data_IF_614344516070
#
_entry.id   IF_614344516070
#
_cell.length_a   1.000
_cell.length_b   1.000
_cell.length_c   1.000
_cell.angle_alpha   90.00
_cell.angle_beta   90.00
_cell.angle_gamma   90.00
#
_symmetry.space_group_name_H-M   'P 1'
#
loop_
_entity.id
_entity.type
_entity.pdbx_description
1 polymer ?
#
# COMPACT_ATOMS: atom_id res chain seq x y z
N UNK A 1 -23.67 18.84 -35.79
CA UNK A 1 -23.12 17.72 -35.56
C UNK A 1 -22.71 17.49 -33.65
N UNK A 2 -23.88 16.47 -33.03
CA UNK A 2 -23.85 16.70 -31.63
C UNK A 2 -22.64 16.52 -30.85
N UNK A 3 -21.87 15.61 -31.10
CA UNK A 3 -21.02 14.92 -30.40
C UNK A 3 -19.53 14.41 -30.64
N UNK A 4 -18.32 14.99 -30.05
CA UNK A 4 -17.00 14.63 -30.26
C UNK A 4 -16.55 13.21 -30.82
N UNK A 5 -16.88 12.43 -29.63
CA UNK A 5 -16.24 11.26 -29.66
C UNK A 5 -17.80 9.89 -29.36
N UNK A 6 -18.74 10.06 -28.73
CA UNK A 6 -20.09 9.43 -28.92
C UNK A 6 -20.14 8.53 -30.43
N UNK A 7 -20.16 7.38 -30.36
CA UNK A 7 -20.11 7.04 -31.56
C UNK A 7 -19.12 6.73 -32.45
N UNK A 8 -17.97 7.04 -32.32
CA UNK A 8 -17.18 7.12 -32.96
C UNK A 8 -15.68 5.81 -32.75
N UNK A 9 -15.08 5.44 -33.40
CA UNK A 9 -13.82 5.19 -33.40
C UNK A 9 -13.08 6.57 -33.07
N UNK A 10 -12.00 5.94 -32.27
CA UNK A 10 -10.95 7.16 -31.91
C UNK A 10 -9.81 6.83 -30.96
N UNK A 11 -8.56 7.36 -31.21
CA UNK A 11 -7.56 7.10 -30.19
C UNK A 11 -7.37 7.92 -29.16
N UNK A 12 -7.71 7.14 -27.98
CA UNK A 12 -7.36 7.60 -26.85
C UNK A 12 -6.22 8.46 -26.57
N UNK A 13 -6.18 9.82 -25.78
CA UNK A 13 -5.49 10.66 -25.88
C UNK A 13 -3.88 9.88 -24.57
N UNK A 14 -4.04 8.49 -24.43
CA UNK A 14 -3.31 7.82 -23.33
C UNK A 14 -2.40 6.85 -23.91
N UNK A 15 -2.64 6.38 -24.87
CA UNK A 15 -2.76 5.25 -25.62
C UNK A 15 -1.06 5.25 -26.30
N UNK A 16 -0.73 6.59 -26.31
CA UNK A 16 0.57 6.77 -27.18
C UNK A 16 1.75 6.28 -26.32
N UNK A 17 1.42 7.14 -25.33
CA UNK A 17 2.16 7.15 -23.93
C UNK A 17 2.40 5.17 -23.61
N UNK A 18 1.12 4.91 -23.42
CA UNK A 18 1.12 3.35 -22.98
C UNK A 18 2.06 2.64 -23.95
N UNK A 19 1.65 2.46 -25.41
CA UNK A 19 2.40 1.71 -26.24
C UNK A 19 3.90 1.63 -26.28
N UNK A 20 4.41 3.28 -25.93
CA UNK A 20 5.65 3.47 -25.78
C UNK A 20 6.69 3.50 -24.78
N UNK A 21 5.59 3.46 -23.84
CA UNK A 21 6.21 3.44 -22.31
C UNK A 21 6.40 4.90 -21.32
N UNK A 22 6.36 5.57 -22.21
CA UNK A 22 5.96 6.73 -21.97
C UNK A 22 5.33 7.20 -20.67
N UNK A 23 4.58 6.71 -20.33
CA UNK A 23 3.50 7.10 -19.47
C UNK A 23 3.92 6.53 -18.01
N UNK A 24 4.00 7.14 -17.23
CA UNK A 24 4.76 7.01 -15.68
C UNK A 24 3.57 6.55 -14.52
N UNK A 25 3.56 5.52 -14.14
CA UNK A 25 3.04 4.81 -13.20
C UNK A 25 3.68 5.05 -11.91
N UNK A 26 3.21 4.96 -10.68
CA UNK A 26 3.51 5.27 -9.17
C UNK A 26 4.48 4.99 -8.81
N UNK A 27 5.09 3.31 -9.37
CA UNK A 27 6.24 2.51 -9.49
C UNK A 27 7.54 3.25 -10.04
N UNK A 28 7.14 4.26 -11.32
CA UNK A 28 8.25 4.86 -12.15
C UNK A 28 9.09 5.93 -11.17
N UNK A 29 8.29 6.62 -10.89
CA UNK A 29 9.10 7.66 -9.86
C UNK A 29 10.07 7.35 -8.89
N UNK A 30 10.72 8.16 -8.95
CA UNK A 30 12.04 7.69 -8.09
C UNK A 30 12.72 9.53 -7.76
N UNK A 31 12.75 9.48 -6.11
CA UNK A 31 13.51 10.57 -5.37
C UNK A 31 14.79 10.60 -4.75
N UNK A 32 14.96 11.91 -4.62
CA UNK A 32 16.57 11.53 -3.78
C UNK A 32 15.91 10.98 -1.62
N UNK A 33 16.46 9.99 -1.65
CA UNK A 33 16.81 9.73 -0.19
C UNK A 33 15.05 8.69 -0.08
N UNK A 34 14.60 8.46 -1.54
CA UNK A 34 13.52 7.74 -1.29
C UNK A 34 13.35 6.09 -0.48
N UNK A 35 13.00 5.84 0.04
CA UNK A 35 13.10 4.41 0.62
C UNK A 35 11.80 3.27 0.57
N UNK A 36 11.75 2.51 0.69
CA UNK A 36 10.78 1.06 0.36
C UNK A 36 10.41 0.90 1.60
N UNK A 37 8.88 0.49 1.57
CA UNK A 37 8.20 -0.08 3.06
C UNK A 37 7.39 -1.18 1.93
N UNK A 38 7.14 -2.17 2.95
CA UNK A 38 6.64 -3.24 3.03
C UNK A 38 5.93 -3.82 4.43
N UNK A 39 3.89 -4.15 3.55
CA UNK A 39 3.61 -4.29 5.07
C UNK A 39 3.46 -6.04 5.77
N UNK A 40 3.75 -5.99 7.11
CA UNK A 40 3.55 -7.47 6.88
C UNK A 40 1.91 -7.96 7.46
N UNK A 41 1.65 -9.11 6.80
CA UNK A 41 0.44 -9.26 7.15
C UNK A 41 0.05 -10.54 8.00
N UNK A 42 -1.35 -10.70 8.06
CA UNK A 42 -1.59 -11.52 9.34
C UNK A 42 -1.73 -12.81 8.70
N UNK A 43 -1.22 -14.48 8.70
CA UNK A 43 -1.39 -15.41 7.99
C UNK A 43 -2.76 -16.17 8.68
N UNK A 44 -3.18 -15.78 9.69
CA UNK A 44 -4.13 -15.83 10.31
C UNK A 44 -5.40 -15.78 9.80
N UNK A 45 -6.73 -16.15 10.05
CA UNK A 45 -7.90 -15.80 9.55
C UNK A 45 -8.78 -14.72 10.88
N UNK A 46 -8.40 -15.73 11.96
CA UNK A 46 -8.81 -14.59 12.92
C UNK A 46 -7.72 -15.10 14.17
N UNK A 47 -7.10 -13.90 14.72
CA UNK A 47 -6.52 -14.15 16.26
C UNK A 47 -6.53 -12.93 16.94
N UNK A 48 -5.70 -13.29 17.94
CA UNK A 48 -4.86 -11.76 19.06
C UNK A 48 -3.67 -11.93 18.85
N UNK A 49 -3.66 -10.82 18.83
CA UNK A 49 -2.08 -10.29 18.43
C UNK A 49 -1.41 -10.23 19.87
N UNK A 50 -0.72 -11.43 20.47
CA UNK A 50 -0.17 -11.51 22.18
C UNK A 50 1.02 -10.59 21.97
N UNK A 51 1.59 -10.46 21.14
CA UNK A 51 2.77 -9.77 21.05
C UNK A 51 3.17 -10.00 19.85
N UNK A 52 4.68 -8.40 19.18
CA UNK A 52 5.30 -8.02 18.19
C UNK A 52 6.69 -8.03 18.80
N UNK A 53 7.97 -8.94 18.45
CA UNK A 53 8.94 -8.80 18.04
C UNK A 53 9.88 -8.55 16.99
N UNK A 54 10.11 -7.11 16.46
CA UNK A 54 10.89 -6.54 15.75
C UNK A 54 12.42 -6.46 15.70
N UNK A 55 12.21 -6.94 17.02
CA UNK A 55 13.98 -6.46 17.10
C UNK A 55 15.47 -6.75 16.32
N UNK A 56 15.04 -8.17 15.89
CA UNK A 56 15.79 -8.72 14.88
C UNK A 56 15.74 -7.90 12.93
N UNK A 57 14.60 -7.55 12.79
CA UNK A 57 14.78 -6.41 11.46
C UNK A 57 14.92 -5.08 12.10
N UNK A 58 14.99 -4.41 13.06
CA UNK A 58 15.45 -3.06 13.90
C UNK A 58 17.16 -3.42 13.55
N UNK A 59 17.73 -4.39 13.57
CA UNK A 59 18.81 -4.64 13.57
C UNK A 59 19.54 -5.09 12.64
N UNK A 60 18.85 -4.82 11.36
CA UNK A 60 19.27 -4.89 9.80
C UNK A 60 19.91 -3.83 9.46
N UNK A 61 20.78 -3.86 8.61
CA UNK A 61 21.75 -2.80 7.94
C UNK A 61 20.54 -2.44 6.89
N UNK A 62 20.07 -1.28 6.67
CA UNK A 62 19.07 -0.68 5.45
C UNK A 62 17.84 -0.61 6.06
N UNK A 63 17.40 -1.19 7.16
CA UNK A 63 16.40 -0.85 7.77
C UNK A 63 15.78 0.56 8.55
N UNK A 64 15.15 1.37 7.99
CA UNK A 64 15.25 2.54 8.73
C UNK A 64 14.36 3.09 9.55
N UNK A 65 13.44 1.80 9.69
CA UNK A 65 12.53 2.06 10.85
C UNK A 65 11.01 0.78 11.00
N UNK A 66 10.17 0.49 11.80
CA UNK A 66 9.28 0.02 11.81
C UNK A 66 8.02 1.07 12.21
N UNK A 67 6.78 0.52 11.94
CA UNK A 67 5.57 1.41 12.16
C UNK A 67 4.76 0.28 13.00
N UNK A 68 3.89 0.52 13.95
CA UNK A 68 2.96 -0.18 14.74
C UNK A 68 1.78 0.86 14.45
N UNK A 69 0.98 -0.01 14.88
CA UNK A 69 -0.72 0.85 14.93
C UNK A 69 -0.86 1.69 16.00
N UNK A 70 0.38 1.82 16.99
CA UNK A 70 0.27 2.65 18.29
C UNK A 70 1.31 4.27 17.23
N UNK A 71 2.00 3.64 16.39
CA UNK A 71 2.00 4.78 15.55
C UNK A 71 1.31 5.51 14.31
N UNK A 72 0.24 5.18 14.48
CA UNK A 72 -0.86 5.72 13.23
C UNK A 72 -2.17 6.25 14.26
N UNK A 73 -2.79 6.84 13.02
CA UNK A 73 -4.20 7.73 13.81
C UNK A 73 -4.86 6.71 14.20
N UNK A 74 -6.13 6.85 14.99
CA UNK A 74 -7.22 6.03 15.65
C UNK A 74 -8.30 5.93 14.41
N UNK A 75 -8.50 4.52 14.12
CA UNK A 75 -9.80 4.70 13.06
C UNK A 75 -11.08 4.51 13.89
N UNK A 76 -11.58 4.62 13.76
CA UNK A 76 -13.06 5.51 13.99
C UNK A 76 -14.02 4.31 13.20
N UNK A 77 -15.08 3.56 13.92
CA UNK A 77 -16.06 2.44 13.61
C UNK A 77 -17.04 3.23 12.37
N UNK A 78 -17.34 2.98 11.09
CA UNK A 78 -17.18 1.15 10.55
C UNK A 78 -15.41 0.77 10.22
N UNK A 79 -14.47 2.09 9.95
CA UNK A 79 -13.35 2.18 9.02
C UNK A 79 -12.60 0.78 9.59
N UNK A 80 -12.04 -0.37 9.27
CA UNK A 80 -10.90 -0.78 9.65
C UNK A 80 -9.78 -0.20 10.19
N UNK A 81 -8.75 -0.33 10.64
CA UNK A 81 -7.35 -0.08 10.92
C UNK A 81 -6.60 -0.46 10.41
N UNK A 82 -5.74 0.64 9.86
CA UNK A 82 -4.99 0.88 8.61
C UNK A 82 -3.81 -0.64 9.08
N UNK A 83 -3.52 -0.34 10.65
CA UNK A 83 -2.63 -1.61 11.17
C UNK A 83 -3.19 -2.42 12.55
N UNK A 84 -3.39 -3.79 12.53
CA UNK A 84 -4.29 -3.91 13.41
C UNK A 84 -3.10 -4.32 15.02
N UNK A 85 -3.98 -3.62 16.11
CA UNK A 85 -3.62 -3.80 17.10
C UNK A 85 -3.44 -4.90 17.86
N UNK A 86 -4.89 -5.81 17.99
CA UNK A 86 -5.11 -6.14 19.17
C UNK A 86 -5.66 -7.97 18.21
N UNK A 87 -6.18 -7.67 17.26
CA UNK A 87 -6.54 -8.58 16.48
C UNK A 87 -6.88 -8.40 15.37
N UNK A 88 -6.40 -9.61 14.65
CA UNK A 88 -6.83 -9.86 12.99
C UNK A 88 -7.84 -10.31 12.49
N UNK A 89 -8.93 -10.34 11.83
CA UNK A 89 -9.67 -10.54 11.35
C UNK A 89 -10.31 -11.17 9.96
N UNK A 90 -9.16 -10.99 9.39
CA UNK A 90 -8.87 -12.06 7.91
C UNK A 90 -7.57 -11.89 7.57
N UNK A 91 -7.45 -13.22 6.65
CA UNK A 91 -5.59 -13.30 6.28
C UNK A 91 -5.47 -12.16 5.45
N UNK A 92 -4.27 -11.51 5.62
CA UNK A 92 -4.02 -10.22 4.70
C UNK A 92 -3.75 -9.37 5.43
N UNK A 93 -4.24 -9.34 6.91
CA UNK A 93 -4.92 -7.36 7.24
C UNK A 93 -3.36 -7.15 7.84
N UNK A 94 -2.95 -5.70 7.32
CA UNK A 94 -2.29 -5.59 7.89
C UNK A 94 -1.50 -5.41 9.36
N UNK A 95 -0.45 -5.91 10.03
CA UNK A 95 0.34 -5.82 11.21
C UNK A 95 1.14 -4.17 11.38
N UNK A 96 2.15 -4.88 10.48
CA UNK A 96 3.42 -3.85 10.27
C UNK A 96 3.20 -3.55 8.79
#
# INVERSE_FOLDING_TARGET
>A
MTFMHIGKDFVPPDVEGKVTGDAKYAEDFRREGMVFARLLTSPMPSARIVSIDASAALRMDGVVGIITADDLPPSAPPANPMLASEYVTYIGQPIL
#
